data_IF_286289005409
#
_entry.id   IF_286289005409
#
_cell.length_a   1.000
_cell.length_b   1.000
_cell.length_c   1.000
_cell.angle_alpha   90.00
_cell.angle_beta   90.00
_cell.angle_gamma   90.00
#
_symmetry.space_group_name_H-M   'P 1'
#
loop_
_entity.id
_entity.type
_entity.pdbx_description
1 polymer ?
#
# COMPACT_ATOMS: atom_id res chain seq x y z
N UNK A 1 -10.45 0.99 -8.27
CA UNK A 1 -10.65 0.95 -7.57
C UNK A 1 -9.91 2.21 -6.35
N UNK A 2 -9.17 3.17 -6.70
CA UNK A 2 -8.99 4.47 -6.07
C UNK A 2 -10.10 5.15 -6.17
N UNK A 3 -10.62 5.25 -7.63
CA UNK A 3 -11.98 6.12 -7.49
C UNK A 3 -13.20 5.64 -7.63
N UNK A 4 -13.68 4.18 -6.88
CA UNK A 4 -14.60 4.27 -5.91
C UNK A 4 -14.13 4.61 -5.08
N UNK A 5 -13.08 4.38 -4.07
CA UNK A 5 -12.69 5.37 -3.00
C UNK A 5 -12.91 6.32 -2.66
N UNK A 6 -12.43 7.18 -3.55
CA UNK A 6 -12.83 8.49 -3.60
C UNK A 6 -14.37 8.84 -3.72
N UNK A 7 -15.29 7.94 -4.19
CA UNK A 7 -16.52 8.01 -4.52
C UNK A 7 -17.25 7.92 -3.57
N UNK A 8 -16.88 7.66 -2.38
CA UNK A 8 -17.05 6.99 -0.95
C UNK A 8 -16.79 8.34 -0.08
N UNK A 9 -15.54 8.32 0.00
CA UNK A 9 -14.92 9.88 0.62
C UNK A 9 -15.59 11.29 0.44
N UNK A 10 -15.94 10.98 -0.71
CA UNK A 10 -16.52 12.42 -1.26
C UNK A 10 -18.30 12.45 -1.28
N UNK A 11 -19.04 11.34 -0.86
CA UNK A 11 -20.31 11.23 -0.63
C UNK A 11 -20.72 12.00 1.01
N UNK A 12 -20.55 13.29 1.12
CA UNK A 12 -21.09 13.89 2.72
C UNK A 12 -22.01 13.27 3.17
N UNK A 13 -23.16 13.22 2.43
CA UNK A 13 -24.50 12.68 2.76
C UNK A 13 -24.08 11.32 3.41
N UNK A 14 -23.56 10.40 3.32
CA UNK A 14 -23.43 9.23 3.48
C UNK A 14 -23.01 9.04 5.25
N UNK A 15 -23.70 8.70 6.39
CA UNK A 15 -23.12 8.57 7.46
C UNK A 15 -21.57 7.83 7.82
N UNK A 16 -21.81 6.92 7.38
CA UNK A 16 -20.22 6.59 7.69
C UNK A 16 -18.69 7.23 7.06
N UNK A 17 -18.89 7.68 5.85
CA UNK A 17 -17.86 8.95 5.11
C UNK A 17 -17.68 9.69 6.08
N UNK A 18 -19.01 10.64 6.88
CA UNK A 18 -18.63 11.58 7.55
C UNK A 18 -17.79 10.46 8.92
N UNK A 19 -18.76 9.86 9.80
CA UNK A 19 -17.53 8.55 10.29
C UNK A 19 -15.95 8.45 10.61
N UNK A 20 -15.59 8.22 8.99
CA UNK A 20 -14.52 8.20 8.65
C UNK A 20 -13.65 9.52 8.61
N UNK A 21 -14.14 10.87 8.02
CA UNK A 21 -13.53 11.95 7.84
C UNK A 21 -13.33 12.67 9.20
N UNK A 22 -14.26 12.34 10.01
CA UNK A 22 -14.21 12.77 11.63
C UNK A 22 -12.85 11.94 12.11
N UNK A 23 -12.76 10.90 12.21
CA UNK A 23 -11.85 10.12 12.82
C UNK A 23 -10.61 10.18 12.15
N UNK A 24 -10.57 10.51 10.40
CA UNK A 24 -9.22 10.20 9.91
C UNK A 24 -9.07 11.42 8.74
N UNK A 25 -7.64 11.59 8.92
CA UNK A 25 -7.16 12.28 7.56
C UNK A 25 -6.77 11.44 6.23
N UNK A 26 -7.56 11.39 4.87
CA UNK A 26 -6.80 10.68 3.98
C UNK A 26 -5.63 11.77 3.21
N UNK A 27 -4.54 11.05 2.92
CA UNK A 27 -3.70 11.93 2.42
C UNK A 27 -3.48 10.10 1.31
N UNK A 28 -3.97 11.16 -0.12
CA UNK A 28 -4.17 10.21 -1.87
C UNK A 28 -3.13 10.47 -2.26
N UNK A 29 -2.41 9.61 -2.90
CA UNK A 29 -1.43 9.65 -4.39
C UNK A 29 -1.81 9.18 -5.47
N UNK A 30 -2.70 9.86 -6.43
CA UNK A 30 -3.58 9.09 -7.52
C UNK A 30 -3.07 8.16 -8.49
N UNK A 31 -1.40 8.83 -8.44
CA UNK A 31 -0.86 8.54 -9.22
C UNK A 31 0.43 8.38 -9.16
N UNK A 32 1.19 7.03 -9.00
CA UNK A 32 2.97 7.17 -8.73
C UNK A 32 3.76 7.40 -9.46
N UNK A 33 3.21 6.93 -11.18
CA UNK A 33 4.24 6.78 -12.39
C UNK A 33 3.21 7.22 -13.72
N UNK A 34 3.44 8.71 -13.05
CA UNK A 34 2.23 9.35 -14.64
C UNK A 34 2.96 9.06 -15.39
N UNK A 35 4.24 9.16 -15.77
CA UNK A 35 4.89 9.24 -17.17
C UNK A 35 4.90 7.94 -17.74
N UNK A 36 4.80 6.77 -17.08
CA UNK A 36 4.75 5.44 -17.07
C UNK A 36 3.56 5.02 -17.78
N UNK A 37 2.52 5.58 -17.32
CA UNK A 37 1.06 5.59 -17.65
C UNK A 37 0.75 6.37 -18.84
N UNK A 38 1.41 7.47 -19.27
CA UNK A 38 1.07 8.37 -20.16
C UNK A 38 1.53 7.58 -21.69
N UNK A 39 2.47 6.61 -21.24
CA UNK A 39 3.70 5.92 -22.48
C UNK A 39 2.40 4.37 -22.30
N UNK A 40 2.30 4.16 -21.67
CA UNK A 40 1.43 2.59 -21.93
C UNK A 40 1.97 1.83 -21.57
N UNK A 41 3.07 2.24 -20.22
CA UNK A 41 3.96 1.43 -19.52
C UNK A 41 3.06 0.75 -18.18
N UNK A 42 2.76 -1.01 -18.11
CA UNK A 42 2.20 -1.25 -17.49
C UNK A 42 2.88 -1.67 -15.71
N UNK A 43 4.22 -2.10 -15.80
CA UNK A 43 5.21 -2.36 -14.70
C UNK A 43 6.69 -1.36 -14.38
N UNK A 44 6.64 -0.55 -15.91
CA UNK A 44 8.10 0.01 -15.07
C UNK A 44 7.96 1.84 -15.51
N UNK A 45 8.76 2.50 -15.02
CA UNK A 45 8.69 4.06 -14.96
C UNK A 45 8.94 4.08 -16.89
N UNK A 46 9.23 5.44 -17.44
CA UNK A 46 10.19 5.43 -18.62
C UNK A 46 12.08 5.07 -19.06
N UNK A 47 12.47 4.76 -17.81
CA UNK A 47 13.84 4.43 -17.85
C UNK A 47 13.88 3.00 -17.61
N UNK A 48 12.31 2.03 -17.66
CA UNK A 48 12.76 0.43 -17.48
C UNK A 48 12.41 0.23 -16.30
N UNK A 49 12.81 0.89 -15.05
CA UNK A 49 12.59 0.58 -13.87
C UNK A 49 11.50 0.37 -13.24
N UNK A 50 11.63 -0.82 -12.39
CA UNK A 50 10.26 -1.18 -11.51
C UNK A 50 10.55 0.04 -10.51
N UNK A 51 9.51 1.16 -10.11
CA UNK A 51 9.67 1.85 -9.21
C UNK A 51 9.15 1.22 -7.66
N UNK A 52 8.57 0.07 -7.49
CA UNK A 52 8.47 -0.64 -6.20
C UNK A 52 9.54 -1.34 -5.68
N UNK A 53 10.82 -1.22 -6.55
CA UNK A 53 11.43 -2.01 -5.73
C UNK A 53 12.75 -0.79 -5.32
N UNK A 54 12.57 -0.09 -5.47
CA UNK A 54 13.29 1.56 -5.33
C UNK A 54 12.93 2.22 -3.98
N UNK A 55 12.44 1.89 -2.82
CA UNK A 55 11.87 2.43 -1.96
C UNK A 55 12.93 2.73 -0.84
N UNK A 56 14.12 1.55 -1.00
CA UNK A 56 14.80 1.35 -0.30
C UNK A 56 15.76 3.18 -0.04
N UNK A 57 16.16 3.07 -1.12
CA UNK A 57 16.89 4.05 -1.09
C UNK A 57 16.31 5.39 -2.97
N UNK A 58 15.32 5.54 -2.67
CA UNK A 58 14.92 6.27 -3.91
C UNK A 58 15.71 7.60 -4.11
N UNK A 59 16.63 7.77 -5.48
CA UNK A 59 17.07 8.81 -6.10
C UNK A 59 16.03 9.98 -6.27
N UNK A 60 16.20 11.35 -5.76
CA UNK A 60 15.32 12.38 -5.91
C UNK A 60 15.21 12.89 -7.66
N UNK A 61 16.62 12.56 -8.41
CA UNK A 61 16.59 12.83 -9.65
C UNK A 61 16.06 11.01 -10.35
N UNK A 62 16.38 10.08 -10.32
CA UNK A 62 15.86 9.03 -11.42
C UNK A 62 14.67 8.51 -10.83
N UNK A 63 14.22 8.59 -9.61
CA UNK A 63 12.83 7.91 -9.13
C UNK A 63 12.52 9.21 -7.89
N UNK A 64 12.14 10.44 -8.71
CA UNK A 64 11.54 11.71 -7.95
C UNK A 64 10.09 11.25 -7.21
N UNK A 65 9.36 10.65 -7.52
CA UNK A 65 7.65 10.27 -7.37
C UNK A 65 7.87 9.15 -6.12
N UNK A 66 8.72 8.58 -6.10
CA UNK A 66 8.80 7.56 -5.11
C UNK A 66 9.75 8.46 -3.64
N UNK A 67 10.78 8.68 -4.20
CA UNK A 67 11.37 9.81 -2.81
C UNK A 67 10.53 10.65 -2.83
N UNK A 68 9.51 11.12 -3.09
CA UNK A 68 8.36 12.57 -2.43
C UNK A 68 7.41 11.57 -1.73
N UNK A 69 7.29 10.36 -2.16
CA UNK A 69 5.77 9.46 -1.45
C UNK A 69 6.61 9.22 -0.52
N UNK A 70 7.93 8.77 0.03
CA UNK A 70 8.23 8.05 1.22
C UNK A 70 8.53 9.21 2.02
N UNK A 71 9.36 10.30 1.83
CA UNK A 71 9.47 11.36 2.38
C UNK A 71 8.11 12.00 2.92
N UNK A 72 6.91 12.16 2.16
CA UNK A 72 5.91 12.58 2.76
C UNK A 72 5.40 11.31 3.73
N UNK A 73 5.09 10.39 3.92
CA UNK A 73 4.58 9.44 4.94
C UNK A 73 5.64 9.28 6.09
N UNK A 74 7.05 9.52 5.75
CA UNK A 74 7.84 9.28 7.12
C UNK A 74 7.63 10.82 7.40
N UNK A 75 7.42 11.77 7.17
CA UNK A 75 7.47 12.99 7.50
C UNK A 75 5.82 13.20 8.25
N UNK A 76 5.10 12.16 8.05
CA UNK A 76 3.70 12.20 9.32
C UNK A 76 3.98 11.43 10.39
N UNK A 77 4.98 10.09 10.19
CA UNK A 77 5.37 9.46 10.82
C UNK A 77 6.47 10.74 12.41
N UNK A 78 7.37 11.02 11.52
CA UNK A 78 7.99 12.18 12.45
C UNK A 78 7.37 12.88 13.30
N UNK A 79 6.14 13.42 12.84
CA UNK A 79 5.28 14.65 14.05
C UNK A 79 4.67 13.70 14.55
N UNK A 80 4.33 12.47 14.58
CA UNK A 80 3.41 11.88 15.29
C UNK A 80 3.35 10.19 15.09
N UNK A 81 4.19 9.41 15.50
CA UNK A 81 3.94 7.77 15.10
C UNK A 81 2.88 7.22 15.52
N UNK A 82 1.88 7.63 15.99
CA UNK A 82 0.58 7.18 16.04
C UNK A 82 -0.30 7.59 15.56
N UNK A 83 -0.42 8.28 14.82
CA UNK A 83 -1.14 9.10 13.86
C UNK A 83 -0.45 8.24 12.85
N UNK A 84 0.05 7.60 12.32
CA UNK A 84 -0.15 7.19 10.80
C UNK A 84 -0.34 5.59 10.86
N UNK A 85 -2.19 5.34 10.77
CA UNK A 85 -2.59 4.34 11.24
C UNK A 85 -2.92 3.18 10.39
N UNK A 86 -2.36 3.33 9.01
CA UNK A 86 -2.42 2.76 7.35
C UNK A 86 -2.03 3.52 6.66
N UNK A 87 -0.81 2.65 5.36
CA UNK A 87 -0.89 3.04 4.62
C UNK A 87 -0.96 1.79 3.57
N UNK A 88 -1.84 1.83 2.11
CA UNK A 88 -2.31 1.28 1.30
C UNK A 88 -2.02 1.67 -0.11
N UNK A 89 -1.06 0.49 -0.52
CA UNK A 89 -0.98 0.52 -1.79
C UNK A 89 -1.62 -0.18 -3.15
N UNK A 90 -1.98 0.29 -4.03
CA UNK A 90 -3.23 -0.34 -4.90
C UNK A 90 -2.37 -0.93 -5.68
N UNK A 91 -2.16 -2.47 -6.33
CA UNK A 91 -2.07 -2.77 -7.72
C UNK A 91 -2.73 -3.81 -7.99
N UNK A 92 -2.82 -4.02 -9.43
CA UNK A 92 -3.04 -5.05 -9.76
C UNK A 92 -2.52 -6.23 -10.13
N UNK A 93 -2.94 -7.24 -10.22
CA UNK A 93 -2.93 -9.15 -9.86
C UNK A 93 -2.98 -9.39 -11.57
N UNK A 94 -1.83 -10.01 -12.19
CA UNK A 94 -2.51 -10.40 -13.39
C UNK A 94 -2.77 -12.13 -12.91
N UNK A 95 -2.61 -13.11 -12.44
CA UNK A 95 -2.64 -14.13 -12.61
C UNK A 95 -3.26 -14.42 -11.26
N UNK A 96 -4.23 -13.52 -10.27
CA UNK A 96 -5.39 -13.92 -9.54
C UNK A 96 -6.63 -13.29 -9.52
N UNK A 97 -7.49 -13.73 -9.60
CA UNK A 97 -8.89 -13.58 -9.47
C UNK A 97 -9.42 -12.67 -8.31
N UNK A 98 -10.25 -11.71 -8.31
CA UNK A 98 -10.48 -10.98 -6.82
C UNK A 98 -9.88 -9.94 -6.16
N UNK A 99 -10.00 -9.30 -5.08
CA UNK A 99 -9.40 -8.60 -4.25
C UNK A 99 -8.80 -8.85 -2.80
N UNK A 100 -7.58 -8.93 -2.78
CA UNK A 100 -6.98 -9.46 -1.33
C UNK A 100 -5.87 -8.56 -1.47
N UNK A 101 -5.41 -8.47 -0.06
CA UNK A 101 -4.27 -7.84 0.50
C UNK A 101 -3.23 -8.40 0.82
N UNK A 102 -1.97 -8.02 0.47
CA UNK A 102 -0.70 -8.13 0.87
C UNK A 102 -0.27 -7.28 1.96
N UNK A 103 -0.48 -7.84 3.38
CA UNK A 103 -0.03 -6.97 4.85
C UNK A 103 1.53 -7.63 5.06
N UNK A 104 1.53 -6.47 6.13
CA UNK A 104 3.47 -7.20 6.96
C UNK A 104 3.01 -8.29 8.22
N UNK A 105 4.01 -8.98 8.05
CA UNK A 105 3.92 -9.84 9.24
C UNK A 105 4.71 -8.96 10.45
N UNK A 106 3.97 -8.90 12.21
CA UNK A 106 4.23 -8.65 13.06
C UNK A 106 4.35 -9.40 13.55
N UNK A 107 5.63 -9.57 14.98
CA UNK A 107 5.94 -10.93 15.84
C UNK A 107 4.87 -10.57 17.20
N UNK A 108 4.64 -9.37 17.44
CA UNK A 108 3.59 -9.11 18.26
C UNK A 108 2.25 -9.94 17.55
N UNK A 109 1.41 -10.51 18.45
CA UNK A 109 0.39 -10.73 18.30
C UNK A 109 -0.71 -9.88 17.96
N UNK A 110 -0.86 -8.84 19.08
CA UNK A 110 -2.04 -7.84 18.74
C UNK A 110 -1.50 -6.86 17.35
N UNK A 111 0.04 -5.86 17.41
CA UNK A 111 -0.47 -5.90 15.72
C UNK A 111 -0.61 -6.57 14.88
N UNK A 112 -0.61 -8.01 14.84
CA UNK A 112 -0.45 -8.77 14.01
C UNK A 112 -2.56 -9.08 13.60
N UNK A 113 -2.83 -9.02 14.70
CA UNK A 113 -4.80 -9.05 14.97
C UNK A 113 -5.00 -7.69 14.07
N UNK A 114 -4.26 -6.53 14.75
CA UNK A 114 -4.71 -5.10 13.71
C UNK A 114 -4.80 -5.29 12.39
N UNK A 115 -3.67 -5.80 11.93
CA UNK A 115 -3.22 -5.83 10.48
C UNK A 115 -4.10 -6.81 9.88
N UNK A 116 -4.84 -7.36 10.20
CA UNK A 116 -5.46 -8.11 9.58
C UNK A 116 -7.36 -8.14 9.54
N UNK A 117 -6.94 -7.65 10.45
CA UNK A 117 -8.82 -6.60 10.92
C UNK A 117 -9.36 -6.49 9.55
N UNK A 118 -9.11 -5.54 9.62
CA UNK A 118 -9.60 -4.61 8.17
C UNK A 118 -9.85 -5.56 6.79
N UNK A 119 -8.80 -6.15 6.28
CA UNK A 119 -9.07 -7.24 5.12
C UNK A 119 -9.71 -8.15 5.71
N UNK A 120 -10.01 -8.18 7.09
CA UNK A 120 -11.30 -9.33 7.43
C UNK A 120 -12.76 -8.70 7.56
N UNK A 121 -12.90 -7.81 8.26
CA UNK A 121 -14.32 -7.38 7.92
C UNK A 121 -14.70 -6.62 6.13
N UNK A 122 -13.46 -6.41 5.40
CA UNK A 122 -13.49 -6.36 4.28
C UNK A 122 -14.13 -7.51 3.48
N UNK A 123 -13.59 -8.93 4.19
CA UNK A 123 -14.05 -10.47 3.32
C UNK A 123 -15.58 -10.30 3.80
N UNK A 124 -16.06 -10.02 5.00
CA UNK A 124 -17.54 -9.90 5.52
C UNK A 124 -18.11 -9.13 4.69
N UNK A 125 -17.91 -7.90 4.37
CA UNK A 125 -18.85 -6.97 3.23
C UNK A 125 -18.71 -6.89 1.42
N UNK A 126 -17.64 -7.76 1.94
CA UNK A 126 -17.92 -7.97 -0.22
C UNK A 126 -16.93 -9.43 -0.81
N UNK A 127 -18.36 -9.91 -1.28
CA UNK A 127 -17.88 -11.13 -2.00
C UNK A 127 -16.84 -11.54 -2.98
N UNK A 128 -16.51 -9.89 -3.30
CA UNK A 128 -15.19 -10.01 -4.02
C UNK A 128 -13.81 -9.92 -3.81
N UNK A 129 -13.94 -9.76 -2.51
CA UNK A 129 -12.46 -9.64 -1.39
C UNK A 129 -12.71 -11.17 -1.29
N UNK A 130 -11.67 -11.89 -1.50
CA UNK A 130 -10.85 -12.78 -0.82
C UNK A 130 -9.62 -12.71 -0.09
N UNK A 131 -10.07 -13.41 1.44
CA UNK A 131 -9.12 -13.23 2.36
C UNK A 131 -8.12 -14.31 2.40
N UNK A 132 -8.89 -15.68 1.96
CA UNK A 132 -7.89 -16.45 1.79
C UNK A 132 -6.95 -16.45 0.66
N UNK A 133 -6.95 -15.62 0.03
CA UNK A 133 -5.78 -15.09 -1.11
C UNK A 133 -4.59 -14.09 -0.33
N UNK A 134 -5.00 -13.66 0.85
CA UNK A 134 -4.70 -12.31 1.67
C UNK A 134 -3.39 -13.20 1.94
N UNK A 135 -2.53 -12.08 2.52
CA UNK A 135 -0.96 -13.16 2.70
C UNK A 135 -0.28 -11.89 3.94
N UNK A 136 -0.27 -12.30 4.71
CA UNK A 136 0.69 -12.07 6.11
C UNK A 136 1.49 -12.50 6.84
N UNK A 137 2.72 -12.89 5.96
CA UNK A 137 3.28 -13.60 5.87
C UNK A 137 5.13 -13.04 6.49
N UNK A 138 6.10 -13.83 7.16
CA UNK A 138 7.01 -13.26 7.61
C UNK A 138 8.10 -13.25 6.21
N UNK A 139 8.94 -12.50 6.78
CA UNK A 139 10.04 -11.94 5.41
C UNK A 139 11.00 -13.16 4.70
N UNK A 140 11.43 -14.15 5.97
CA UNK A 140 11.77 -15.25 5.63
C UNK A 140 11.03 -15.75 4.80
N UNK A 141 9.70 -16.40 4.65
CA UNK A 141 9.04 -17.32 3.53
C UNK A 141 8.90 -16.12 2.48
N UNK A 142 9.06 -14.85 2.43
CA UNK A 142 8.89 -14.24 1.15
C UNK A 142 10.34 -14.29 -0.11
N UNK A 143 11.18 -14.59 0.53
CA UNK A 143 12.57 -14.88 0.32
C UNK A 143 12.78 -15.61 -1.27
N UNK A 144 12.21 -16.91 -0.98
CA UNK A 144 11.68 -17.85 -1.58
C UNK A 144 11.16 -18.62 -3.07
N UNK A 145 11.80 -17.03 -3.66
CA UNK A 145 11.39 -17.09 -4.96
C UNK A 145 12.40 -16.72 -5.98
N UNK A 146 13.45 -17.83 -6.39
CA UNK A 146 14.65 -17.52 -6.24
C UNK A 146 14.86 -16.47 -7.63
N UNK A 147 14.37 -15.90 -8.43
CA UNK A 147 14.21 -15.08 -10.06
C UNK A 147 13.88 -13.63 -9.79
N UNK A 148 13.59 -12.77 -8.66
CA UNK A 148 13.04 -11.53 -8.71
C UNK A 148 13.97 -10.94 -7.33
N UNK A 149 14.47 -9.72 -7.68
CA UNK A 149 15.13 -8.95 -6.61
C UNK A 149 14.04 -8.49 -5.51
N UNK A 150 14.60 -9.15 -4.48
CA UNK A 150 13.83 -9.40 -3.29
C UNK A 150 12.57 -8.61 -3.23
N UNK A 151 11.20 -8.71 -2.61
CA UNK A 151 10.40 -8.28 -2.43
C UNK A 151 10.57 -7.10 -1.68
N UNK A 152 11.50 -6.98 -0.53
CA UNK A 152 11.99 -6.27 0.36
C UNK A 152 12.45 -5.08 -0.06
N UNK A 153 12.72 -4.74 -0.50
CA UNK A 153 13.00 -3.27 -1.45
C UNK A 153 11.41 -2.38 -1.64
N UNK A 154 10.69 -3.23 -1.64
CA UNK A 154 8.97 -2.65 -1.64
C UNK A 154 8.60 -1.51 -1.04
N UNK A 155 7.51 -0.77 -1.27
CA UNK A 155 6.82 0.35 -0.72
C UNK A 155 6.13 -0.05 0.45
N UNK A 156 5.35 -1.51 0.55
CA UNK A 156 4.77 -1.85 2.19
C UNK A 156 6.23 -2.84 2.78
N UNK A 157 6.96 -3.45 2.02
CA UNK A 157 8.38 -3.52 3.29
C UNK A 157 9.39 -2.91 3.46
N UNK A 158 9.85 -1.33 3.06
CA UNK A 158 10.59 -0.47 3.56
C UNK A 158 9.90 0.35 4.31
N UNK A 159 8.61 0.58 4.17
CA UNK A 159 8.00 1.77 4.67
C UNK A 159 7.52 1.22 6.08
N UNK A 160 7.15 -0.26 6.08
CA UNK A 160 7.00 -0.91 7.25
C UNK A 160 7.99 -0.80 8.30
N UNK A 161 9.17 -1.00 7.96
CA UNK A 161 10.58 -0.76 8.93
C UNK A 161 10.91 0.24 9.23
N UNK A 162 10.59 1.13 8.43
CA UNK A 162 11.18 2.45 8.78
C UNK A 162 10.01 3.24 10.07
N UNK A 163 8.36 2.69 9.30
CA UNK A 163 7.99 2.75 10.74
C UNK A 163 7.12 1.93 11.78
N UNK A 164 7.87 1.34 12.20
CA UNK A 164 7.75 0.40 13.30
C UNK A 164 7.67 1.08 14.97
#
# INVERSE_FOLDING_TARGET
MLDGALEKLIDFGDPQTQALLDNYVFKIIPVLNPDGVARGQWRTDTKGVDLNRKYEEPSKWMQPTIHAAKNAVLAEFDKNPESLKMIVDFHAHCSKKGCFVYGNFNQDLGRQIQAMLLPKLMAINCKFFDFDASRFISSSENADWPHKEGRGGSARSVLHRETQ
#
